data_IF_560415330765
#
_entry.id   IF_560415330765
#
_cell.length_a   1.000
_cell.length_b   1.000
_cell.length_c   1.000
_cell.angle_alpha   90.00
_cell.angle_beta   90.00
_cell.angle_gamma   90.00
#
_symmetry.space_group_name_H-M   'P 1'
#
loop_
_entity.id
_entity.type
_entity.pdbx_description
1 polymer ?
#
# COMPACT_ATOMS: atom_id res chain seq x y z
N UNK A 1 11.29 -23.16 -15.82
CA UNK A 1 11.47 -22.49 -14.85
C UNK A 1 10.01 -22.55 -14.56
N UNK A 2 9.59 -22.90 -13.70
CA UNK A 2 7.89 -22.74 -13.23
C UNK A 2 7.58 -21.34 -12.77
N UNK A 3 6.30 -21.04 -13.11
CA UNK A 3 5.66 -19.60 -12.70
C UNK A 3 5.17 -20.32 -11.57
N UNK A 4 5.50 -19.88 -9.97
CA UNK A 4 4.69 -19.96 -9.26
C UNK A 4 3.29 -19.28 -9.17
N UNK A 5 2.28 -19.99 -8.17
CA UNK A 5 1.04 -18.51 -8.46
C UNK A 5 1.08 -17.97 -6.81
N UNK A 6 0.27 -17.58 -6.83
CA UNK A 6 0.25 -16.04 -5.38
C UNK A 6 -0.52 -17.29 -4.55
N UNK A 7 -0.08 -17.33 -3.68
CA UNK A 7 -0.61 -18.27 -2.54
C UNK A 7 -1.50 -17.27 -2.11
N UNK A 8 -1.86 -16.03 -2.17
CA UNK A 8 -2.88 -14.91 -1.81
C UNK A 8 -2.78 -13.99 -2.49
N UNK A 9 -4.57 -13.57 -2.49
CA UNK A 9 -4.86 -12.45 -3.89
C UNK A 9 -5.62 -11.20 -2.76
N UNK A 10 -4.95 -10.03 -2.97
CA UNK A 10 -5.35 -9.34 -2.32
C UNK A 10 -5.82 -8.06 -3.08
N UNK A 11 -6.91 -7.68 -2.70
CA UNK A 11 -7.27 -6.54 -3.38
C UNK A 11 -6.95 -5.02 -2.42
N UNK A 12 -6.28 -3.78 -3.79
CA UNK A 12 -5.81 -2.82 -2.65
C UNK A 12 -7.36 -1.37 -2.84
N UNK A 13 -7.65 -1.46 -2.12
CA UNK A 13 -8.81 -0.46 -2.14
C UNK A 13 -7.97 1.13 -1.63
N UNK A 14 -6.96 0.93 -1.05
CA UNK A 14 -5.77 2.41 -0.53
C UNK A 14 -6.10 3.55 -1.52
N UNK A 15 -6.28 4.91 -0.80
CA UNK A 15 -6.72 5.40 -1.93
C UNK A 15 -7.42 5.67 -2.79
N UNK A 16 -8.23 4.63 -3.08
CA UNK A 16 -8.85 4.29 -4.08
C UNK A 16 -10.62 4.71 -4.01
N UNK A 17 -10.89 3.76 -2.79
CA UNK A 17 -12.73 3.73 -2.26
C UNK A 17 -12.44 4.62 -0.81
N UNK A 18 -12.92 5.43 -0.16
CA UNK A 18 -13.00 6.38 0.39
C UNK A 18 -14.12 7.46 0.72
N UNK A 19 -14.38 7.68 2.04
CA UNK A 19 -15.72 9.18 2.14
C UNK A 19 -16.61 8.88 1.47
N UNK A 20 -17.24 7.87 0.60
CA UNK A 20 -18.46 8.02 0.21
C UNK A 20 -18.98 6.71 -0.65
N UNK A 21 -18.69 5.61 0.25
CA UNK A 21 -18.21 4.02 0.01
C UNK A 21 -18.57 3.42 1.61
N UNK A 22 -19.25 4.08 2.01
CA UNK A 22 -19.69 2.99 3.46
C UNK A 22 -20.46 1.98 3.99
N UNK A 23 -20.61 1.37 2.53
CA UNK A 23 -21.70 0.22 2.34
C UNK A 23 -20.73 -1.00 1.70
N UNK A 24 -21.01 -1.97 2.55
CA UNK A 24 -20.03 -3.15 2.56
C UNK A 24 -20.39 -3.89 1.20
N UNK A 25 -21.92 -3.06 0.55
CA UNK A 25 -22.59 -3.87 -0.69
C UNK A 25 -22.02 -3.22 -2.01
N UNK A 26 -21.62 -1.78 -1.78
CA UNK A 26 -20.83 -1.19 -2.79
C UNK A 26 -19.58 -1.57 -2.83
N UNK A 27 -18.97 -1.86 -1.59
CA UNK A 27 -17.09 -2.06 -1.75
C UNK A 27 -17.01 -3.47 -2.40
N UNK A 28 -18.03 -4.68 -1.85
CA UNK A 28 -17.82 -5.33 -2.97
C UNK A 28 -18.54 -5.47 -3.96
N UNK A 29 -19.21 -4.78 -4.99
CA UNK A 29 -19.16 -4.65 -6.30
C UNK A 29 -18.34 -4.16 -6.70
N UNK A 30 -17.21 -3.23 -6.15
CA UNK A 30 -15.98 -2.98 -6.97
C UNK A 30 -14.93 -4.10 -6.43
N UNK A 31 -14.73 -4.73 -5.64
CA UNK A 31 -14.37 -5.70 -5.49
C UNK A 31 -14.33 -7.27 -6.70
N UNK A 32 -15.84 -7.40 -7.08
CA UNK A 32 -16.02 -8.42 -8.05
C UNK A 32 -15.60 -7.75 -9.30
N UNK A 33 -15.84 -6.57 -9.62
CA UNK A 33 -15.86 -6.23 -10.98
C UNK A 33 -14.19 -5.93 -10.87
N UNK A 34 -13.41 -5.41 -10.33
CA UNK A 34 -11.65 -5.29 -9.97
C UNK A 34 -11.30 -7.25 -10.48
N UNK A 35 -11.95 -8.21 -9.88
CA UNK A 35 -11.70 -9.33 -10.02
C UNK A 35 -12.20 -10.31 -11.32
N UNK A 36 -13.25 -9.89 -12.20
CA UNK A 36 -13.41 -10.06 -13.20
C UNK A 36 -12.41 -9.35 -14.58
N UNK A 37 -12.18 -8.02 -14.26
CA UNK A 37 -11.31 -7.45 -15.30
C UNK A 37 -9.63 -8.26 -15.24
N UNK A 38 -9.43 -8.24 -13.75
CA UNK A 38 -7.89 -9.28 -13.76
C UNK A 38 -7.86 -10.64 -13.33
N UNK A 39 -9.30 -11.51 -13.92
CA UNK A 39 -8.85 -12.65 -14.27
C UNK A 39 -8.98 -13.35 -12.70
N UNK A 40 -9.26 -12.73 -11.41
CA UNK A 40 -9.18 -13.04 -10.34
C UNK A 40 -10.47 -13.49 -9.16
N UNK A 41 -10.96 -14.68 -9.69
CA UNK A 41 -12.05 -15.31 -9.07
C UNK A 41 -12.66 -14.92 -7.38
N UNK A 42 -11.63 -14.73 -6.63
CA UNK A 42 -11.45 -14.65 -5.39
C UNK A 42 -10.84 -13.79 -5.04
N UNK A 43 -10.43 -12.87 -3.82
CA UNK A 43 -9.84 -12.08 -3.05
C UNK A 43 -10.21 -12.59 -1.77
N UNK A 44 -8.86 -13.05 -0.99
CA UNK A 44 -8.71 -13.76 0.20
C UNK A 44 -8.76 -11.90 1.31
N UNK A 45 -8.22 -11.02 0.95
CA UNK A 45 -7.60 -9.99 1.82
C UNK A 45 -8.05 -8.73 1.59
N UNK A 46 -8.54 -7.81 2.08
CA UNK A 46 -8.83 -6.36 1.46
C UNK A 46 -7.61 -5.31 2.62
N UNK A 47 -7.14 -4.61 1.53
CA UNK A 47 -6.07 -3.54 2.06
C UNK A 47 -6.76 -2.54 2.00
N UNK A 48 -6.98 -1.41 3.30
CA UNK A 48 -7.49 0.00 3.67
C UNK A 48 -6.78 0.36 3.93
N UNK A 49 -7.44 2.23 3.70
CA UNK A 49 -6.09 3.22 4.46
C UNK A 49 -5.36 3.93 3.02
N UNK A 50 -4.06 4.53 3.70
CA UNK A 50 -3.26 5.22 2.54
C UNK A 50 -1.72 4.29 2.57
N UNK A 51 -0.98 4.87 1.98
CA UNK A 51 0.49 4.33 1.74
C UNK A 51 0.68 6.11 1.47
N UNK A 52 0.63 7.33 1.24
CA UNK A 52 1.36 8.20 1.09
C UNK A 52 0.43 9.82 1.63
N UNK A 53 -0.80 9.53 2.05
CA UNK A 53 -1.48 10.53 1.94
C UNK A 53 -2.48 10.72 3.22
N UNK A 54 -1.70 11.20 4.32
CA UNK A 54 -1.94 11.55 5.91
C UNK A 54 -3.67 11.99 5.66
N UNK A 55 -4.00 13.01 4.69
CA UNK A 55 -5.53 13.45 5.39
C UNK A 55 -6.84 12.19 4.61
N UNK A 56 -5.89 11.48 3.83
CA UNK A 56 -6.69 10.28 3.38
C UNK A 56 -7.12 9.60 4.70
N UNK A 57 -6.34 9.06 5.45
CA UNK A 57 -6.19 8.13 6.20
C UNK A 57 -6.79 8.73 7.59
N UNK A 58 -6.89 10.28 7.89
CA UNK A 58 -7.26 10.48 9.05
C UNK A 58 -8.77 11.19 8.63
N UNK A 59 -9.03 10.95 7.18
CA UNK A 59 -10.26 11.35 6.76
C UNK A 59 -11.60 9.81 6.85
N UNK A 60 -11.07 8.52 6.94
CA UNK A 60 -11.59 7.39 7.20
C UNK A 60 -12.91 7.60 8.49
N UNK A 61 -13.77 7.73 8.35
CA UNK A 61 -15.06 7.42 8.74
C UNK A 61 -14.97 5.96 9.25
N UNK A 62 -15.86 6.00 10.62
CA UNK A 62 -15.79 4.53 11.42
C UNK A 62 -16.80 3.88 10.38
N UNK A 63 -18.02 4.76 10.00
CA UNK A 63 -18.72 3.85 9.14
C UNK A 63 -18.35 2.93 8.08
N UNK A 64 -17.30 3.65 7.62
CA UNK A 64 -16.30 2.99 6.48
C UNK A 64 -15.31 1.75 7.29
N UNK A 65 -15.35 1.60 8.33
CA UNK A 65 -14.31 0.48 8.99
C UNK A 65 -15.44 -0.32 9.39
N UNK A 66 -16.70 -0.26 10.10
CA UNK A 66 -17.78 -0.81 10.39
C UNK A 66 -17.75 -2.05 8.87
N UNK A 67 -18.15 -0.78 7.81
CA UNK A 67 -18.38 -1.74 6.72
C UNK A 67 -17.21 -2.50 5.80
N UNK A 68 -16.05 -2.55 6.50
CA UNK A 68 -15.05 -3.11 6.32
C UNK A 68 -15.45 -4.36 6.57
N UNK A 69 -15.28 -4.29 8.27
CA UNK A 69 -15.83 -5.58 8.76
C UNK A 69 -16.91 -6.61 8.56
N UNK A 70 -18.37 -5.98 7.89
CA UNK A 70 -18.92 -6.38 8.18
C UNK A 70 -18.73 -7.30 6.41
N UNK A 71 -18.01 -6.40 5.56
CA UNK A 71 -17.21 -7.24 3.96
C UNK A 71 -16.48 -8.21 4.81
N UNK A 72 -15.80 -8.34 5.74
CA UNK A 72 -15.14 -9.18 5.56
C UNK A 72 -15.59 -10.59 6.41
N UNK A 73 -16.56 -10.23 7.28
CA UNK A 73 -17.22 -11.14 7.75
C UNK A 73 -17.75 -12.19 6.99
N UNK A 74 -18.64 -11.63 6.06
CA UNK A 74 -19.59 -11.86 4.98
C UNK A 74 -19.11 -12.88 3.82
N UNK A 75 -18.02 -12.77 3.82
CA UNK A 75 -16.98 -13.24 2.16
C UNK A 75 -15.96 -14.16 2.81
N UNK A 76 -15.62 -14.19 4.05
CA UNK A 76 -14.61 -15.00 4.81
C UNK A 76 -13.31 -13.98 4.39
N UNK A 77 -12.70 -12.79 4.15
CA UNK A 77 -11.98 -12.06 3.87
C UNK A 77 -11.42 -11.63 4.80
N UNK A 78 -9.71 -11.54 5.00
CA UNK A 78 -8.93 -10.43 6.11
C UNK A 78 -8.87 -8.91 5.77
N UNK A 79 -8.38 -8.34 6.30
CA UNK A 79 -7.97 -7.02 6.65
C UNK A 79 -6.86 -6.96 6.84
N UNK A 80 -6.24 -5.77 5.88
CA UNK A 80 -4.98 -4.94 6.18
C UNK A 80 -5.05 -3.34 6.45
N UNK A 81 -5.00 -2.93 7.52
CA UNK A 81 -4.76 -1.58 7.69
C UNK A 81 -3.94 -0.45 7.03
N UNK A 82 -3.51 0.05 6.34
CA UNK A 82 -2.04 0.53 6.12
C UNK A 82 -2.25 2.01 6.58
N UNK A 83 -1.20 1.75 6.80
CA UNK A 83 -0.68 3.27 7.60
C UNK A 83 0.53 3.99 6.55
N UNK A 84 0.00 5.55 6.85
CA UNK A 84 0.78 6.53 5.63
C UNK A 84 2.16 7.17 6.52
N UNK A 85 3.12 6.89 5.93
CA UNK A 85 4.33 7.91 6.67
C UNK A 85 3.54 9.13 7.39
N UNK A 86 3.51 9.95 8.37
CA UNK A 86 3.22 10.97 8.84
C UNK A 86 4.04 12.01 8.87
N UNK A 87 3.90 12.83 8.44
CA UNK A 87 4.96 14.38 8.19
C UNK A 87 4.59 14.61 9.76
N UNK A 88 6.01 15.47 10.38
CA UNK A 88 5.66 15.88 11.58
C UNK A 88 4.61 17.16 11.88
N UNK A 89 3.97 17.21 11.05
CA UNK A 89 2.93 18.11 11.30
C UNK A 89 1.52 17.43 11.76
N UNK A 90 1.33 16.27 11.36
CA UNK A 90 0.55 15.34 11.15
C UNK A 90 0.74 14.15 12.34
N UNK A 91 2.11 13.82 13.28
CA UNK A 91 2.40 12.97 13.65
C UNK A 91 1.79 12.30 14.97
N UNK A 92 1.58 13.66 15.88
CA UNK A 92 0.02 13.42 16.83
C UNK A 92 -1.19 13.06 16.97
N UNK A 93 -1.30 13.48 15.73
CA UNK A 93 -2.97 13.17 15.23
C UNK A 93 -2.99 12.11 14.40
N UNK A 94 -1.81 11.59 13.46
CA UNK A 94 -1.81 10.43 12.74
C UNK A 94 -1.66 9.24 13.52
N UNK A 95 -0.55 9.43 14.83
CA UNK A 95 -1.06 8.01 16.25
C UNK A 95 -1.73 8.03 17.14
N UNK A 96 -2.18 9.53 17.28
CA UNK A 96 -3.50 9.48 18.37
C UNK A 96 -4.81 8.98 17.12
N UNK A 97 -5.13 8.97 15.59
CA UNK A 97 -6.25 8.56 15.09
C UNK A 97 -5.65 7.25 14.48
N UNK A 98 -4.48 6.75 14.75
CA UNK A 98 -4.43 4.87 14.81
C UNK A 98 -4.47 4.49 16.08
N UNK A 99 -4.47 4.78 17.14
CA UNK A 99 -4.75 4.69 18.33
C UNK A 99 -6.00 4.35 18.79
N UNK A 100 -7.09 5.59 18.85
CA UNK A 100 -8.63 5.22 18.56
C UNK A 100 -8.48 4.42 17.50
N UNK A 101 -8.30 4.20 16.07
CA UNK A 101 -9.01 3.03 15.33
C UNK A 101 -8.42 1.86 15.84
N UNK A 102 -7.08 1.19 16.01
CA UNK A 102 -6.75 0.13 16.66
C UNK A 102 -7.73 -0.33 18.11
N UNK A 103 -8.42 0.84 19.22
CA UNK A 103 -9.02 0.58 20.38
C UNK A 103 -9.90 0.29 19.74
N UNK A 104 -11.06 0.88 18.63
CA UNK A 104 -12.52 0.85 18.63
C UNK A 104 -12.61 -0.65 17.17
N UNK A 105 -11.28 -0.79 16.21
CA UNK A 105 -11.59 -1.60 15.23
C UNK A 105 -10.81 -2.18 15.19
N UNK A 106 -9.50 -2.75 16.14
CA UNK A 106 -8.60 -3.46 16.27
C UNK A 106 -8.47 -4.97 16.15
N UNK A 107 -10.09 -5.37 16.02
CA UNK A 107 -10.71 -7.26 15.90
C UNK A 107 -10.91 -7.04 14.65
N UNK A 108 -11.03 -6.22 13.49
CA UNK A 108 -11.07 -5.95 11.90
C UNK A 108 -9.72 -6.34 11.86
N UNK A 109 -9.30 -5.66 11.96
CA UNK A 109 -7.40 -5.79 11.67
C UNK A 109 -6.76 -6.85 12.05
N UNK A 110 -6.31 -7.94 11.11
CA UNK A 110 -5.41 -8.52 11.51
C UNK A 110 -3.99 -8.35 11.23
N UNK A 111 -3.64 -7.64 10.19
CA UNK A 111 -2.57 -7.17 9.88
C UNK A 111 -2.47 -5.59 9.56
N UNK A 112 -1.33 -4.86 10.20
CA UNK A 112 -0.95 -3.60 9.47
C UNK A 112 0.18 -3.63 8.58
N UNK A 113 0.61 -2.25 7.76
CA UNK A 113 1.07 -2.23 6.95
C UNK A 113 1.55 -0.71 7.01
N UNK A 114 2.92 -0.92 7.57
CA UNK A 114 3.79 0.53 8.12
C UNK A 114 4.50 0.90 6.95
N UNK A 115 4.93 2.26 7.03
CA UNK A 115 5.41 2.92 5.93
C UNK A 115 6.70 3.57 6.23
N UNK A 116 6.89 3.90 7.56
CA UNK A 116 7.94 4.35 8.33
C UNK A 116 8.35 3.83 9.63
N UNK A 117 9.94 3.65 9.95
CA UNK A 117 10.20 3.06 11.09
C UNK A 117 9.62 3.77 12.82
N UNK A 118 9.79 4.72 12.70
CA UNK A 118 8.96 5.48 13.86
C UNK A 118 7.40 4.79 14.68
N UNK A 119 6.51 4.93 13.14
CA UNK A 119 5.26 4.18 13.02
C UNK A 119 5.35 2.93 13.29
N UNK A 120 6.62 1.69 12.80
CA UNK A 120 6.73 0.62 13.30
C UNK A 120 6.89 0.43 14.74
N UNK A 121 7.68 1.13 15.01
CA UNK A 121 8.49 0.59 16.98
C UNK A 121 6.69 1.16 17.40
N UNK A 122 6.60 2.06 17.11
CA UNK A 122 4.65 2.99 17.73
C UNK A 122 4.08 1.47 17.98
N UNK A 123 3.64 0.86 16.90
CA UNK A 123 2.38 -0.17 16.88
C UNK A 123 3.18 -1.20 17.49
N UNK A 124 4.29 -1.70 16.95
CA UNK A 124 5.10 -2.83 17.56
C UNK A 124 5.15 -3.27 19.26
N UNK A 125 4.94 -1.60 20.10
CA UNK A 125 5.02 -1.60 21.45
C UNK A 125 4.01 -1.73 21.83
N UNK A 126 2.66 -1.21 21.55
CA UNK A 126 1.55 -1.20 21.70
C UNK A 126 0.33 -1.87 21.15
N UNK A 127 0.77 -3.22 20.30
CA UNK A 127 -0.39 -3.54 19.77
C UNK A 127 0.26 -4.81 19.37
N UNK A 128 -0.60 -6.46 19.69
CA UNK A 128 -0.16 -7.43 19.46
C UNK A 128 -0.85 -7.57 18.20
N UNK A 129 -0.37 -7.59 16.73
CA UNK A 129 -1.19 -7.82 15.71
C UNK A 129 0.44 -8.08 14.93
N UNK A 130 -0.13 -8.51 13.58
CA UNK A 130 1.19 -8.42 12.17
C UNK A 130 1.37 -7.12 12.02
N UNK A 131 2.24 -6.72 12.09
CA UNK A 131 3.54 -5.67 11.07
C UNK A 131 3.87 -6.00 9.79
N UNK A 132 3.36 -5.54 8.82
CA UNK A 132 4.24 -5.63 7.44
C UNK A 132 5.41 -4.07 7.36
N UNK A 133 6.30 -4.38 6.62
CA UNK A 133 6.90 -3.27 5.86
C UNK A 133 6.44 -2.89 4.47
N UNK A 134 5.91 -1.43 4.63
CA UNK A 134 5.32 -1.02 3.59
C UNK A 134 6.31 -1.18 2.48
N UNK A 135 5.37 -0.36 1.09
CA UNK A 135 6.34 -0.36 -0.07
C UNK A 135 7.29 0.81 -0.33
N UNK A 136 7.18 1.86 1.04
CA UNK A 136 7.65 3.32 1.04
C UNK A 136 8.86 2.54 1.85
N UNK A 137 9.12 1.87 2.47
CA UNK A 137 10.31 1.47 3.58
C UNK A 137 10.93 0.07 2.01
N UNK A 138 10.67 -0.24 1.33
CA UNK A 138 11.76 -0.65 0.36
C UNK A 138 12.48 -0.49 -0.36
N UNK A 139 13.93 -0.67 0.16
CA UNK A 139 15.04 0.54 -1.02
C UNK A 139 14.92 0.12 -2.51
N UNK A 140 13.86 -0.35 -3.09
CA UNK A 140 13.76 -0.82 -4.61
C UNK A 140 13.56 0.73 -5.58
N UNK A 141 14.36 0.23 -6.35
CA UNK A 141 14.62 1.45 -7.47
C UNK A 141 12.94 1.53 -8.47
N UNK A 142 12.81 2.55 -8.46
CA UNK A 142 11.68 2.77 -8.98
C UNK A 142 11.34 3.42 -10.25
N UNK A 143 12.61 3.34 -10.66
CA UNK A 143 12.79 4.42 -11.93
C UNK A 143 12.63 3.12 -13.33
N UNK A 144 11.99 3.24 -13.88
CA UNK A 144 11.92 2.14 -14.70
C UNK A 144 12.79 2.37 -16.00
N UNK A 145 13.71 3.94 -16.05
CA UNK A 145 14.55 4.34 -17.33
C UNK A 145 15.86 3.90 -16.79
N UNK A 146 15.99 3.45 -15.59
CA UNK A 146 16.95 2.55 -15.27
C UNK A 146 17.70 1.46 -14.75
N UNK A 147 16.71 0.60 -15.13
CA UNK A 147 16.56 -0.97 -15.23
C UNK A 147 17.90 -1.85 -14.97
N UNK A 148 18.89 -0.84 -16.24
CA UNK A 148 20.13 -1.75 -16.88
C UNK A 148 20.66 -1.18 -15.36
N UNK A 149 20.90 0.12 -14.86
CA UNK A 149 22.07 0.72 -14.05
C UNK A 149 21.93 -0.44 -12.65
N UNK A 150 20.96 -1.09 -12.25
CA UNK A 150 20.61 -1.39 -10.86
C UNK A 150 20.98 -2.55 -11.09
N UNK A 151 21.67 -3.40 -11.87
CA UNK A 151 22.25 -4.91 -11.99
C UNK A 151 23.46 -4.74 -11.22
N UNK A 152 24.35 -3.62 -11.14
CA UNK A 152 25.05 -3.53 -10.23
C UNK A 152 25.88 -2.79 -9.02
N UNK A 153 24.90 -2.32 -8.09
CA UNK A 153 24.76 -2.15 -6.32
C UNK A 153 24.70 -3.28 -5.72
N UNK A 154 26.43 -3.20 -5.52
CA UNK A 154 26.78 -4.34 -4.02
C UNK A 154 26.17 -3.95 -2.78
N UNK A 155 24.97 -3.22 -2.68
CA UNK A 155 24.22 -2.87 -1.87
C UNK A 155 23.30 -3.78 -1.41
N UNK A 156 23.29 -3.81 0.27
CA UNK A 156 22.05 -4.48 0.60
C UNK A 156 20.71 -4.51 0.70
N UNK A 157 19.79 -5.49 0.16
CA UNK A 157 18.94 -5.04 -0.12
C UNK A 157 18.09 -4.67 0.98
N UNK A 158 18.12 -4.85 2.20
CA UNK A 158 17.64 -4.03 3.47
C UNK A 158 18.58 -3.28 4.14
N UNK A 159 18.20 -2.15 4.86
CA UNK A 159 18.84 -1.07 5.47
C UNK A 159 18.85 -1.78 6.89
N UNK A 160 19.49 -1.26 8.08
CA UNK A 160 20.06 -1.56 9.33
C UNK A 160 18.53 -1.47 10.03
N UNK A 161 18.16 -0.32 9.73
CA UNK A 161 16.67 -0.36 10.34
C UNK A 161 15.06 -1.56 9.92
N UNK A 162 15.62 -1.09 8.56
CA UNK A 162 14.46 -2.71 8.32
C UNK A 162 14.96 -4.01 8.69
N UNK A 163 16.27 -4.18 9.03
CA UNK A 163 16.89 -5.30 9.00
C UNK A 163 16.27 -5.34 10.79
N UNK A 164 16.14 -4.01 11.74
CA UNK A 164 15.82 -4.36 12.90
C UNK A 164 14.33 -4.69 13.25
N UNK A 165 13.24 -4.03 11.82
CA UNK A 165 12.38 -4.01 12.39
C UNK A 165 11.65 -5.60 11.90
N UNK A 166 12.33 -6.71 10.72
CA UNK A 166 12.09 -7.88 10.84
C UNK A 166 12.49 -8.42 11.95
N UNK A 167 13.66 -8.44 12.65
CA UNK A 167 14.29 -9.12 13.57
C UNK A 167 13.12 -8.62 15.18
N UNK A 168 12.57 -7.67 15.21
CA UNK A 168 11.75 -7.68 16.02
C UNK A 168 10.58 -8.09 15.71
N UNK A 169 9.78 -8.52 15.11
CA UNK A 169 8.64 -9.10 14.22
C UNK A 169 9.11 -10.57 14.69
N UNK A 170 10.14 -11.31 14.18
CA UNK A 170 10.14 -12.71 14.54
C UNK A 170 10.82 -12.52 15.84
N UNK A 171 10.75 -11.55 17.29
CA UNK A 171 11.38 -12.09 18.41
C UNK A 171 9.67 -11.99 19.01
N UNK A 172 8.63 -11.36 18.22
CA UNK A 172 7.20 -11.26 18.69
C UNK A 172 6.63 -12.40 18.34
N UNK A 173 7.33 -13.72 17.68
CA UNK A 173 6.80 -14.83 17.10
C UNK A 173 6.03 -14.76 15.72
N UNK A 174 6.27 -13.38 15.15
CA UNK A 174 5.93 -13.49 13.90
C UNK A 174 5.90 -13.58 12.84
N UNK A 175 5.43 -13.80 11.68
CA UNK A 175 6.31 -13.94 10.18
C UNK A 175 6.46 -12.88 9.80
N UNK A 176 7.49 -12.00 9.03
CA UNK A 176 8.27 -10.58 8.76
C UNK A 176 7.74 -10.96 7.00
N UNK A 177 6.79 -9.61 7.05
CA UNK A 177 6.30 -9.17 5.62
C UNK A 177 6.66 -8.31 5.04
N UNK A 178 7.05 -8.05 3.50
CA UNK A 178 7.40 -6.64 3.26
C UNK A 178 6.59 -6.50 1.77
N UNK A 179 6.33 -5.57 1.41
CA UNK A 179 5.84 -5.17 -0.25
C UNK A 179 6.68 -4.49 -0.54
N UNK A 180 6.36 -5.02 -2.43
CA UNK A 180 7.09 -5.02 -3.34
C UNK A 180 6.55 -4.37 -4.16
N UNK A 181 7.00 -3.32 -5.03
CA UNK A 181 6.57 -2.76 -6.27
C UNK A 181 7.55 -3.90 -7.91
N UNK A 182 7.21 -4.29 -8.79
CA UNK A 182 7.42 -5.63 -9.75
C UNK A 182 8.38 -4.69 -10.77
N UNK A 183 9.25 -3.62 -10.45
CA UNK A 183 9.68 -3.10 -11.39
C UNK A 183 11.06 -3.93 -11.95
N UNK A 184 11.58 -4.74 -10.54
CA UNK A 184 12.85 -5.18 -10.68
C UNK A 184 12.65 -6.26 -9.48
N UNK A 185 11.74 -6.53 -8.98
CA UNK A 185 11.13 -7.60 -8.11
C UNK A 185 11.48 -8.81 -7.92
N UNK A 186 11.70 -9.56 -9.15
CA UNK A 186 12.11 -10.73 -9.58
C UNK A 186 13.80 -11.30 -9.19
N UNK A 187 14.70 -9.99 -9.41
CA UNK A 187 16.23 -9.74 -8.40
C UNK A 187 16.10 -9.27 -6.85
N UNK A 188 15.49 -8.40 -6.47
CA UNK A 188 15.28 -8.17 -5.72
C UNK A 188 14.51 -9.37 -4.88
N UNK A 189 13.49 -9.78 -4.81
CA UNK A 189 12.40 -10.26 -4.17
C UNK A 189 13.78 -11.75 -4.25
N UNK A 190 14.27 -12.44 -5.20
CA UNK A 190 14.93 -13.15 -5.02
C UNK A 190 16.24 -13.69 -3.94
N UNK A 191 17.01 -12.44 -4.02
CA UNK A 191 17.59 -12.07 -2.92
C UNK A 191 17.62 -11.61 -1.63
N UNK A 192 16.26 -11.13 -1.60
CA UNK A 192 15.62 -10.85 -0.07
C UNK A 192 15.26 -12.55 0.68
N UNK A 193 14.66 -12.99 -0.20
CA UNK A 193 14.13 -14.57 0.44
C UNK A 193 15.51 -15.32 0.72
N UNK A 194 16.51 -15.21 0.01
CA UNK A 194 17.70 -16.32 0.00
C UNK A 194 18.20 -15.66 1.32
N UNK A 195 18.48 -14.21 1.51
CA UNK A 195 18.56 -13.56 3.29
C UNK A 195 17.66 -13.74 4.27
N UNK A 196 16.40 -14.00 3.51
CA UNK A 196 15.76 -13.86 4.87
C UNK A 196 14.68 -14.84 4.31
N UNK A 197 14.72 -16.10 4.47
CA UNK A 197 13.63 -17.55 4.05
C UNK A 197 12.13 -17.69 4.48
N UNK A 198 12.26 -17.01 5.85
CA UNK A 198 10.61 -16.82 5.98
C UNK A 198 9.96 -15.49 6.09
N UNK A 199 11.08 -14.28 5.24
CA UNK A 199 10.31 -13.33 4.54
C UNK A 199 9.00 -13.69 3.99
N UNK A 200 7.83 -13.31 4.06
CA UNK A 200 6.70 -13.37 3.12
C UNK A 200 6.81 -11.72 2.36
N UNK A 201 6.37 -11.71 0.97
CA UNK A 201 6.57 -11.12 -0.12
C UNK A 201 5.14 -10.62 -0.79
N UNK A 202 4.81 -9.38 -0.56
CA UNK A 202 3.73 -9.35 -1.51
C UNK A 202 3.90 -8.14 -2.69
N UNK A 203 3.02 -8.72 -3.83
CA UNK A 203 3.51 -7.73 -4.84
C UNK A 203 2.68 -7.11 -5.56
N UNK A 204 2.78 -5.96 -5.77
CA UNK A 204 1.70 -4.50 -5.98
C UNK A 204 1.06 -5.03 -7.78
N UNK A 205 0.21 -4.80 -8.05
CA UNK A 205 0.01 -5.37 -9.50
C UNK A 205 -1.23 -3.94 -9.86
N UNK A 206 -1.88 -4.44 -11.11
CA UNK A 206 -0.85 -3.74 -11.92
C UNK A 206 -0.29 -2.15 -11.36
N UNK A 207 -0.54 -0.82 -10.78
CA UNK A 207 0.13 0.09 -10.52
C UNK A 207 1.32 -0.37 -9.50
N UNK A 208 2.33 0.34 -10.29
CA UNK A 208 3.38 0.34 -9.89
C UNK A 208 4.32 1.83 -8.97
N UNK A 209 4.53 1.67 -7.76
CA UNK A 209 4.90 2.83 -7.03
C UNK A 209 6.41 3.25 -7.79
N UNK A 210 5.96 4.59 -8.00
CA UNK A 210 7.40 4.91 -8.97
C UNK A 210 7.94 5.99 -8.18
N UNK A 211 7.23 7.15 -7.46
CA UNK A 211 7.40 8.36 -6.41
C UNK A 211 6.12 8.99 -5.53
N UNK A 212 6.65 9.49 -4.89
CA UNK A 212 5.55 10.39 -3.94
C UNK A 212 6.64 11.59 -4.14
N UNK A 213 5.27 12.89 -3.94
CA UNK A 213 5.52 14.05 -4.36
C UNK A 213 4.81 14.88 -3.06
N UNK A 214 5.43 15.48 -2.34
CA UNK A 214 5.04 16.38 -1.16
C UNK A 214 3.69 17.41 -1.67
N UNK A 215 4.24 17.50 -3.21
CA UNK A 215 2.38 18.59 -3.54
C UNK A 215 1.44 17.60 -3.95
N UNK A 216 0.23 17.69 -3.42
CA UNK A 216 -1.35 17.61 -4.06
C UNK A 216 -1.68 18.15 -5.27
N UNK A 217 -1.72 17.54 -6.08
CA UNK A 217 -2.36 18.43 -7.60
C UNK A 217 -3.30 19.04 -7.70
N UNK A 218 -4.46 18.04 -7.04
CA UNK A 218 -6.01 18.37 -6.70
C UNK A 218 -6.01 19.47 -5.90
N UNK A 219 -4.94 19.11 -4.68
CA UNK A 219 -4.94 20.34 -3.49
C UNK A 219 -4.61 22.17 -3.77
N UNK A 220 -3.16 21.36 -4.65
CA UNK A 220 -2.88 22.80 -5.28
C UNK A 220 -3.62 23.69 -5.84
N UNK A 221 -4.13 23.04 -7.17
CA UNK A 221 -4.96 23.88 -7.92
C UNK A 221 -6.53 24.27 -7.59
N UNK A 222 -6.64 24.21 -6.38
CA UNK A 222 -8.09 24.89 -4.97
C UNK A 222 -7.24 26.12 -4.65
N UNK A 223 -5.87 26.09 -4.20
CA UNK A 223 -5.58 26.99 -2.88
C UNK A 223 -4.61 28.12 -3.70
N UNK A 224 -4.81 29.34 -3.02
CA UNK A 224 -3.72 30.34 -2.96
C UNK A 224 -2.45 30.01 -2.92
N UNK A 225 -1.56 30.42 -3.13
CA UNK A 225 -0.08 29.89 -3.30
C UNK A 225 0.52 29.98 -1.70
N UNK A 226 0.48 30.76 -0.69
CA UNK A 226 0.46 30.11 0.34
C UNK A 226 0.04 28.89 0.87
N UNK A 227 -1.00 28.33 0.74
CA UNK A 227 -1.79 27.43 1.40
C UNK A 227 -1.64 26.23 0.48
N UNK A 228 -0.82 26.34 -0.44
CA UNK A 228 -0.51 24.95 -1.38
C UNK A 228 0.75 23.70 -0.34
N UNK A 229 1.04 24.22 0.38
CA UNK A 229 2.47 23.67 1.49
C UNK A 229 1.45 23.36 2.77
N UNK A 230 0.22 24.18 3.48
CA UNK A 230 -0.11 23.96 4.36
C UNK A 230 -1.29 22.73 4.22
N UNK A 231 -0.31 21.15 5.02
CA UNK A 231 -1.30 20.13 5.33
C UNK A 231 -2.19 19.98 6.15
N UNK A 232 -3.48 19.52 5.72
CA UNK A 232 -4.53 19.57 6.66
C UNK A 232 -5.64 20.49 7.11
N UNK A 233 -5.58 21.27 6.01
CA UNK A 233 -6.90 22.16 5.98
C UNK A 233 -7.05 22.31 4.79
N UNK A 234 -9.06 21.87 4.52
CA UNK A 234 -9.96 22.04 3.01
C UNK A 234 -9.32 20.44 2.52
N UNK A 235 -9.01 19.73 2.98
CA UNK A 235 -8.94 18.66 1.48
C UNK A 235 -10.35 17.84 1.08
N UNK A 236 -10.81 18.32 -0.10
CA UNK A 236 -11.94 17.52 0.15
C UNK A 236 -11.64 16.38 -0.81
N UNK A 237 -10.55 15.53 -0.74
CA UNK A 237 -10.36 14.52 -1.65
C UNK A 237 -10.53 14.73 -3.05
N UNK A 238 -10.36 15.22 -4.08
CA UNK A 238 -10.36 15.27 -5.74
C UNK A 238 -9.95 14.55 -6.58
N UNK A 239 -8.64 14.04 -5.50
CA UNK A 239 -8.07 13.07 -6.04
C UNK A 239 -8.56 11.80 -6.11
N UNK A 240 -9.39 11.33 -5.44
CA UNK A 240 -10.66 10.29 -5.73
C UNK A 240 -11.10 10.20 -7.03
N UNK A 241 -11.34 11.42 -7.86
CA UNK A 241 -12.16 11.68 -8.82
C UNK A 241 -11.39 11.76 -9.79
N UNK A 242 -10.04 11.84 -9.54
CA UNK A 242 -8.57 12.47 -10.40
C UNK A 242 -7.47 11.83 -10.74
N UNK A 243 -7.73 10.71 -11.29
CA UNK A 243 -6.44 10.09 -12.20
C UNK A 243 -6.02 11.24 -13.05
N UNK A 244 -4.70 11.54 -13.70
CA UNK A 244 -4.17 12.13 -14.31
C UNK A 244 -2.38 11.18 -15.09
N UNK A 245 -3.07 10.52 -16.46
CA UNK A 245 -2.57 10.11 -16.91
C UNK A 245 -1.13 10.91 -17.79
N UNK A 246 0.19 10.62 -17.41
CA UNK A 246 1.28 11.25 -18.13
C UNK A 246 2.20 10.13 -18.87
N UNK A 247 2.99 11.21 -19.43
CA UNK A 247 3.98 9.88 -20.62
C UNK A 247 5.41 11.34 -20.35
N UNK A 248 6.23 10.60 -19.91
CA UNK A 248 7.90 10.77 -20.46
C UNK A 248 8.02 11.12 -21.27
N UNK A 249 9.20 11.97 -21.39
CA UNK A 249 10.07 11.78 -23.03
C UNK A 249 10.15 10.76 -23.67
N UNK A 250 10.66 9.92 -23.01
CA UNK A 250 10.87 8.43 -23.69
C UNK A 250 9.99 7.50 -23.81
N UNK A 251 8.87 8.04 -23.51
CA UNK A 251 7.45 7.10 -23.81
C UNK A 251 7.09 6.42 -22.65
N UNK A 252 7.23 6.60 -21.10
CA UNK A 252 6.92 5.63 -20.37
C UNK A 252 5.67 6.24 -19.81
N UNK A 253 4.45 5.38 -19.54
CA UNK A 253 3.40 6.07 -19.27
C UNK A 253 3.50 5.82 -17.73
N UNK A 254 2.53 6.91 -17.40
CA UNK A 254 2.52 7.17 -15.87
C UNK A 254 1.11 7.77 -15.52
N UNK A 255 0.84 7.05 -14.57
CA UNK A 255 -0.52 7.79 -13.99
C UNK A 255 0.04 8.17 -12.61
N UNK A 256 -0.69 9.66 -12.43
CA UNK A 256 -0.66 10.65 -11.34
C UNK A 256 -2.06 10.44 -10.53
N UNK A 257 -1.71 10.16 -9.35
CA UNK A 257 -2.64 9.73 -8.06
C UNK A 257 -2.56 10.60 -6.89
N UNK A 258 -3.13 12.06 -6.83
CA UNK A 258 -3.01 12.61 -5.50
C UNK A 258 -1.47 13.08 -5.79
N UNK A 259 -0.83 12.54 -4.26
CA UNK A 259 0.51 12.57 -4.20
C UNK A 259 1.48 11.53 -4.68
N UNK A 260 1.10 10.61 -5.53
CA UNK A 260 1.64 9.64 -5.91
C UNK A 260 1.91 9.61 -7.58
N UNK A 261 2.96 9.03 -8.27
CA UNK A 261 3.13 8.61 -9.34
C UNK A 261 3.04 7.04 -9.66
N UNK A 262 2.37 6.53 -10.39
CA UNK A 262 2.90 4.75 -10.63
C UNK A 262 2.72 5.09 -12.21
N UNK A 263 3.16 3.71 -12.53
CA UNK A 263 4.01 3.56 -13.96
C UNK A 263 2.47 1.68 -13.74
N UNK A 264 1.94 1.47 -15.28
CA UNK A 264 1.52 0.03 -15.46
C UNK A 264 2.57 -1.20 -15.70
N UNK A 265 2.14 -1.95 -14.59
CA UNK A 265 3.31 -3.22 -14.98
C UNK A 265 2.06 -4.35 -14.73
N UNK A 266 2.17 -4.82 -15.84
CA UNK A 266 1.23 -6.38 -15.81
C UNK A 266 1.63 -7.53 -16.37
N UNK A 267 2.98 -7.32 -15.66
CA UNK A 267 3.41 -8.79 -16.03
C UNK A 267 3.88 -8.87 -14.74
N UNK A 268 3.30 -9.20 -14.05
CA UNK A 268 3.21 -9.71 -11.91
C UNK A 268 3.92 -11.24 -12.18
N UNK A 269 4.84 -11.32 -12.91
CA UNK A 269 5.33 -12.66 -12.86
C UNK A 269 6.69 -13.50 -11.47
N UNK A 270 6.53 -13.62 -10.27
CA UNK A 270 7.66 -13.91 -9.25
C UNK A 270 7.81 -15.44 -10.00
N UNK A 271 9.25 -15.55 -10.53
CA UNK A 271 10.06 -17.10 -10.73
C UNK A 271 10.84 -17.61 -9.52
N UNK A 272 10.41 -18.44 -8.89
CA UNK A 272 11.37 -19.29 -7.98
C UNK A 272 11.04 -18.19 -6.34
N UNK A 273 9.80 -17.50 -6.13
CA UNK A 273 9.49 -17.15 -5.50
C UNK A 273 8.50 -18.07 -4.31
N UNK A 274 8.54 -18.33 -3.63
CA UNK A 274 7.44 -19.33 -3.14
C UNK A 274 6.84 -18.49 -1.93
N UNK A 275 5.91 -18.92 -1.25
CA UNK A 275 4.54 -18.29 -0.65
C UNK A 275 4.70 -16.36 -0.42
N UNK A 276 4.21 -15.83 -2.01
CA UNK A 276 3.97 -14.58 -2.27
C UNK A 276 2.60 -14.20 -2.51
N UNK A 277 2.48 -12.47 -1.92
CA UNK A 277 0.59 -12.39 -2.18
C UNK A 277 1.00 -11.34 -2.99
N UNK A 278 -0.02 -11.74 -3.89
CA UNK A 278 -0.58 -10.26 -5.06
C UNK A 278 -1.37 -9.65 -4.29
N UNK A 279 -0.96 -8.03 -4.40
CA UNK A 279 -1.86 -7.02 -4.47
C UNK A 279 -2.42 -6.30 -5.14
N UNK A 280 -3.61 -6.33 -5.96
CA UNK A 280 -3.92 -5.90 -6.82
C UNK A 280 -4.93 -4.64 -6.81
N UNK A 281 -4.41 -4.12 -7.39
CA UNK A 281 -5.26 -2.27 -7.14
C UNK A 281 -6.08 -2.10 -7.88
N UNK A 282 -7.11 -1.33 -7.50
CA UNK A 282 -8.79 -1.39 -8.24
C UNK A 282 -8.29 -0.32 -9.21
N UNK A 283 -9.14 -0.75 -10.13
CA UNK A 283 -9.06 -0.33 -11.51
C UNK A 283 -9.96 0.83 -10.96
N UNK A 284 -9.43 2.21 -11.94
CA UNK A 284 -10.05 3.31 -12.05
C UNK A 284 -11.59 3.42 -12.32
N UNK A 285 -11.62 2.63 -13.37
CA UNK A 285 -12.84 2.56 -14.05
C UNK A 285 -14.27 1.64 -14.06
N UNK A 286 -13.60 1.09 -12.51
CA UNK A 286 -14.26 0.37 -11.63
C UNK A 286 -15.26 1.16 -10.76
N UNK A 287 -14.73 2.43 -10.88
CA UNK A 287 -15.20 3.80 -9.20
C UNK A 287 -15.89 4.63 -10.10
N UNK A 288 -16.43 4.59 -11.36
CA UNK A 288 -17.22 5.63 -11.83
C UNK A 288 -18.51 5.01 -11.64
#
# INVERSE_FOLDING_TARGET
>A
MDIQQPKTFCINLCEAVGYAKEDWRTLKQIIDATGAKAGIDRFDRVYVGSYVCENFFLGLTDSFHEAIGELCWRYDMEATLVVPIFGQAFLERGEARLDDLMERYGAVYDELIVNDVATYFHVSELYDIRIGLGRLMSKQQRDARVRELMRRTEEPALSSEQQECLQDTRANGMAPLMEFDPVCAALDATALKEENPDLELSLHAPLCLATTGRNCGPASATELEDSKFRLGQGCTHHCLRMRQGCRTKEGIDYVKHGRAYYFTNTSCELRNVPDWRLVYAVAHETMR
#
